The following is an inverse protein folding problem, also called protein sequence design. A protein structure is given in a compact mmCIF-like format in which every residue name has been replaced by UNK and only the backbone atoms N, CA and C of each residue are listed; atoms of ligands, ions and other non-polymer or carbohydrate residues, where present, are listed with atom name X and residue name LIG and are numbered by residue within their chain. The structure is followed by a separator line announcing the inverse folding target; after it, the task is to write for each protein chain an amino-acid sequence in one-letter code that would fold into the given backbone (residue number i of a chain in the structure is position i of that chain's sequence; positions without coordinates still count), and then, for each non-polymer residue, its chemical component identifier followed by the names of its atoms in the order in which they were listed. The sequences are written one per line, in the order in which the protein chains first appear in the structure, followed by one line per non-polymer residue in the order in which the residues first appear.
data_IF_861719966156
#
_entry.id   IF_861719966156
#
_cell.length_a   1.000
_cell.length_b   1.000
_cell.length_c   1.000
_cell.angle_alpha   90.00
_cell.angle_beta   90.00
_cell.angle_gamma   90.00
#
_symmetry.space_group_name_H-M   'P 1'
#
loop_
_entity.id
_entity.type
_entity.pdbx_description
1 polymer ?
#
# COMPACT_ATOMS: atom_id res chain seq x y z
N UNK A 1 18.05 -10.18 65.71
CA UNK A 1 18.33 -11.45 66.20
C UNK A 1 18.52 -12.27 65.11
N UNK A 2 19.95 -12.68 64.38
CA UNK A 2 20.54 -13.65 63.04
C UNK A 2 19.80 -14.81 62.91
N UNK A 3 19.70 -15.08 62.39
CA UNK A 3 20.27 -16.89 60.77
C UNK A 3 19.11 -16.91 60.27
N UNK A 4 19.40 -16.89 58.94
CA UNK A 4 20.64 -17.43 57.98
C UNK A 4 20.64 -19.08 58.13
N UNK A 5 20.68 -20.38 57.46
CA UNK A 5 20.39 -20.66 56.03
C UNK A 5 20.34 -21.87 55.91
N UNK A 6 19.11 -22.53 54.80
CA UNK A 6 19.51 -23.95 54.15
C UNK A 6 18.65 -24.00 52.96
N UNK A 7 19.50 -23.79 51.63
CA UNK A 7 19.06 -24.33 50.28
C UNK A 7 18.35 -25.54 50.32
N UNK A 8 17.50 -26.17 50.01
CA UNK A 8 17.47 -27.33 48.43
C UNK A 8 16.69 -27.27 47.81
N UNK A 9 17.97 -27.14 46.63
CA UNK A 9 17.53 -27.43 45.25
C UNK A 9 16.33 -28.03 44.62
N UNK A 10 15.73 -27.35 43.73
CA UNK A 10 14.85 -28.43 42.82
C UNK A 10 15.26 -27.87 40.99
N UNK A 11 16.25 -27.83 40.34
CA UNK A 11 15.96 -27.25 39.16
C UNK A 11 15.22 -27.51 38.17
N UNK A 12 14.24 -26.82 37.67
CA UNK A 12 13.54 -27.07 36.31
C UNK A 12 13.68 -25.74 35.53
N UNK A 13 14.99 -26.30 34.40
CA UNK A 13 14.95 -25.41 33.30
C UNK A 13 13.47 -25.53 32.09
N UNK A 14 13.16 -24.47 32.54
CA UNK A 14 11.76 -23.95 31.42
C UNK A 14 12.55 -23.11 30.54
N UNK A 15 12.28 -23.52 29.43
CA UNK A 15 13.32 -23.01 28.34
C UNK A 15 11.55 -21.95 27.70
N UNK A 16 11.91 -20.33 28.10
CA UNK A 16 11.42 -19.41 27.43
C UNK A 16 11.40 -18.86 25.91
N UNK A 17 11.39 -19.79 25.56
CA UNK A 17 11.31 -19.36 23.87
C UNK A 17 10.14 -18.28 23.20
N UNK A 18 10.49 -17.21 23.62
CA UNK A 18 9.53 -16.49 22.73
C UNK A 18 9.75 -15.79 21.74
N UNK A 19 9.57 -16.30 20.65
CA UNK A 19 9.84 -15.98 19.04
C UNK A 19 9.38 -14.80 19.11
N UNK A 20 10.62 -13.53 18.59
CA UNK A 20 10.00 -12.05 18.67
C UNK A 20 9.53 -12.45 17.19
N UNK A 21 8.47 -12.43 16.89
CA UNK A 21 7.79 -12.35 15.58
C UNK A 21 7.78 -10.98 14.93
N UNK A 22 8.28 -10.68 13.91
CA UNK A 22 8.22 -9.48 13.12
C UNK A 22 6.67 -9.54 12.43
N UNK A 23 5.74 -9.39 12.93
CA UNK A 23 4.47 -8.78 12.98
C UNK A 23 4.59 -7.61 11.96
N UNK A 24 4.64 -7.30 10.42
CA UNK A 24 3.94 -6.38 9.65
C UNK A 24 3.16 -5.87 10.26
N UNK A 25 2.83 -4.57 10.32
CA UNK A 25 1.26 -3.89 10.93
C UNK A 25 0.76 -4.04 9.53
N UNK A 26 -0.37 -5.03 10.02
CA UNK A 26 -1.75 -5.43 9.29
C UNK A 26 -2.19 -4.20 9.29
N UNK A 27 -2.76 -3.95 7.97
CA UNK A 27 -3.40 -2.63 7.49
C UNK A 27 -4.44 -2.85 8.04
N UNK A 28 -5.34 -2.02 9.02
CA UNK A 28 -6.54 -2.26 9.43
C UNK A 28 -8.02 -2.44 8.47
N UNK A 29 -8.13 -3.26 7.58
CA UNK A 29 -8.80 -3.10 6.40
C UNK A 29 -10.31 -3.07 7.74
N UNK A 30 -11.07 -2.40 6.95
CA UNK A 30 -12.99 -1.61 7.46
C UNK A 30 -13.03 -3.16 7.40
N UNK A 31 -14.38 -3.35 8.70
CA UNK A 31 -15.13 -4.59 8.81
C UNK A 31 -15.48 -5.64 6.86
N UNK A 32 -15.30 -6.64 7.13
CA UNK A 32 -14.57 -7.91 6.16
C UNK A 32 -16.11 -8.00 5.48
N UNK A 33 -17.14 -7.05 5.96
CA UNK A 33 -18.81 -7.56 5.24
C UNK A 33 -18.86 -5.89 4.78
N UNK A 34 -18.21 -5.38 4.75
CA UNK A 34 -18.88 -3.93 4.47
C UNK A 34 -19.46 -4.00 2.85
N UNK A 35 -20.40 -3.45 2.26
CA UNK A 35 -20.90 -3.47 1.24
C UNK A 35 -19.54 -2.52 0.41
N UNK A 36 -19.75 -3.22 -0.93
CA UNK A 36 -18.28 -2.35 -1.57
C UNK A 36 -18.89 -1.82 -3.25
N UNK A 37 -18.28 -0.19 -3.64
CA UNK A 37 -18.25 -0.11 -5.01
C UNK A 37 -16.86 -0.25 -5.37
N UNK A 38 -16.80 -0.04 -6.43
CA UNK A 38 -15.98 0.12 -7.72
C UNK A 38 -15.05 1.54 -8.48
N UNK A 39 -13.80 1.35 -8.05
CA UNK A 39 -13.33 2.56 -8.75
C UNK A 39 -12.03 1.79 -9.95
N UNK A 40 -11.94 2.66 -11.06
CA UNK A 40 -10.74 1.84 -11.91
C UNK A 40 -10.80 3.29 -13.00
N UNK A 41 -9.66 2.17 -13.40
CA UNK A 41 -8.93 3.13 -14.59
C UNK A 41 -7.70 2.62 -15.16
N UNK A 42 -6.55 3.29 -15.75
CA UNK A 42 -5.23 3.52 -16.11
C UNK A 42 -4.07 4.20 -15.00
N UNK A 43 -2.87 3.51 -14.99
CA UNK A 43 -1.86 4.05 -14.17
C UNK A 43 -1.22 4.33 -15.59
N UNK A 44 -0.35 5.29 -15.59
CA UNK A 44 0.38 6.17 -16.96
C UNK A 44 1.63 6.64 -15.95
N UNK A 45 2.69 6.26 -16.82
CA UNK A 45 4.08 6.36 -16.55
C UNK A 45 4.68 7.91 -17.39
N UNK A 46 5.03 9.03 -17.01
CA UNK A 46 5.55 9.68 -17.47
C UNK A 46 7.35 9.47 -17.60
N UNK A 47 7.59 8.66 -18.71
CA UNK A 47 8.82 8.30 -19.03
C UNK A 47 9.58 9.01 -18.28
N UNK A 48 10.72 8.99 -17.21
CA UNK A 48 12.28 9.42 -16.95
C UNK A 48 13.22 9.59 -17.99
N UNK A 49 13.29 9.12 -19.08
CA UNK A 49 14.37 9.08 -20.16
C UNK A 49 13.61 9.87 -21.41
N UNK A 50 12.09 9.60 -21.69
CA UNK A 50 11.89 10.25 -23.26
C UNK A 50 10.67 11.08 -22.46
N UNK A 51 10.31 11.26 -21.44
CA UNK A 51 8.97 11.86 -21.29
C UNK A 51 7.78 11.25 -22.14
N UNK A 52 7.82 10.64 -22.43
CA UNK A 52 6.27 9.98 -23.14
C UNK A 52 5.18 9.36 -21.69
N UNK A 53 4.82 9.53 -22.41
CA UNK A 53 3.52 8.88 -21.32
C UNK A 53 3.34 7.16 -22.02
N UNK A 54 3.37 6.46 -20.82
CA UNK A 54 3.29 4.64 -20.68
C UNK A 54 2.53 4.06 -19.94
N UNK A 55 1.57 3.00 -20.65
CA UNK A 55 0.98 2.44 -19.40
C UNK A 55 2.20 2.24 -18.49
N UNK A 56 1.83 1.73 -17.08
CA UNK A 56 2.71 1.36 -16.00
C UNK A 56 1.99 0.14 -15.03
N UNK A 57 2.82 -0.88 -15.64
CA UNK A 57 2.29 -2.53 -14.90
C UNK A 57 2.69 -2.57 -13.81
N UNK A 58 2.32 -3.29 -12.69
CA UNK A 58 2.76 -4.15 -12.11
C UNK A 58 3.00 -3.32 -10.70
N UNK A 59 2.29 -1.69 -11.28
CA UNK A 59 2.52 -0.67 -9.49
C UNK A 59 1.65 -0.75 -8.70
N UNK A 60 1.47 -0.50 -7.62
CA UNK A 60 0.83 -0.71 -6.85
C UNK A 60 -0.12 0.39 -6.58
N UNK A 61 -1.90 0.06 -6.67
CA UNK A 61 -2.42 1.30 -6.37
C UNK A 61 -3.49 1.00 -5.39
N UNK A 62 -3.30 2.10 -4.42
CA UNK A 62 -3.69 2.45 -2.74
C UNK A 62 -4.63 3.10 -3.14
N UNK A 63 -5.65 2.79 -1.76
CA UNK A 63 -7.16 3.64 -1.99
C UNK A 63 -6.91 4.03 -0.17
N UNK A 64 -7.69 4.87 0.11
CA UNK A 64 -7.16 6.26 1.08
C UNK A 64 -8.52 6.48 1.37
N UNK A 65 -8.98 6.37 2.82
CA UNK A 65 -10.14 7.36 3.11
C UNK A 65 -9.94 8.91 2.74
N UNK A 66 -10.02 10.09 2.00
CA UNK A 66 -9.58 11.26 2.49
C UNK A 66 -9.76 11.93 3.33
N UNK A 67 -9.12 13.19 3.73
CA UNK A 67 -8.43 13.51 5.62
C UNK A 67 -8.26 13.06 6.28
N UNK A 68 -8.42 11.20 5.94
CA UNK A 68 -7.37 10.39 6.93
C UNK A 68 -6.19 9.63 6.68
N UNK A 69 -5.06 9.83 7.41
CA UNK A 69 -4.21 8.31 7.04
C UNK A 69 -4.85 7.07 7.66
N UNK A 70 -5.97 7.00 6.60
CA UNK A 70 -6.32 5.30 7.22
C UNK A 70 -6.63 4.52 5.62
N UNK A 71 -5.89 3.97 4.89
CA UNK A 71 -5.91 2.88 4.35
C UNK A 71 -7.11 2.17 4.13
N UNK A 72 -7.46 1.85 3.18
CA UNK A 72 -8.90 1.11 3.02
C UNK A 72 -8.42 -0.15 1.94
N UNK A 73 -7.98 -0.40 0.91
CA UNK A 73 -6.87 -1.21 -0.25
C UNK A 73 -6.21 -0.96 -0.64
N UNK A 74 -5.46 -2.05 -1.37
CA UNK A 74 -4.04 -1.94 -2.00
C UNK A 74 -5.19 -2.89 -3.11
N UNK A 75 -4.31 -2.39 -4.68
CA UNK A 75 -4.12 -3.43 -5.60
C UNK A 75 -2.72 -3.05 -6.21
N UNK A 76 -2.78 -4.50 -7.37
CA UNK A 76 -1.88 -3.56 -8.55
C UNK A 76 -2.16 -3.82 -10.11
N UNK A 77 -1.45 -2.84 -10.92
CA UNK A 77 -1.89 -2.84 -12.32
C UNK A 77 -1.37 -3.91 -13.41
N UNK A 78 -2.20 -4.10 -13.82
CA UNK A 78 -2.06 -5.38 -14.93
C UNK A 78 -0.85 -4.82 -15.88
N UNK A 79 -0.72 -5.61 -16.84
CA UNK A 79 -0.01 -5.97 -17.92
C UNK A 79 0.07 -4.58 -18.65
N UNK A 80 -0.77 -3.81 -18.89
CA UNK A 80 -1.58 -2.64 -19.88
C UNK A 80 -2.02 -1.49 -18.97
N UNK A 81 -1.48 -1.87 -17.56
CA UNK A 81 -1.12 -0.58 -16.77
C UNK A 81 -2.91 -0.23 -15.73
N UNK A 82 -4.09 -1.24 -15.90
CA UNK A 82 -5.23 -1.42 -15.53
C UNK A 82 -5.59 -1.36 -14.13
N UNK A 83 -6.11 -1.28 -13.81
CA UNK A 83 -6.72 -0.78 -12.11
C UNK A 83 -8.31 -1.52 -11.88
N UNK A 84 -8.30 -2.02 -11.21
CA UNK A 84 -9.63 -2.05 -10.40
C UNK A 84 -9.43 -2.00 -8.98
N UNK A 85 -9.94 -1.50 -8.16
CA UNK A 85 -10.22 -1.51 -6.53
C UNK A 85 -11.50 -1.47 -6.14
N UNK A 86 -11.97 -2.30 -5.33
CA UNK A 86 -13.30 -2.20 -4.67
C UNK A 86 -13.04 -1.80 -2.93
N UNK A 87 -14.03 -0.49 -2.91
CA UNK A 87 -13.67 0.50 -1.63
C UNK A 87 -14.88 0.25 -0.99
N UNK A 88 -15.21 -0.03 0.40
CA UNK A 88 -16.24 0.10 1.05
C UNK A 88 -17.38 1.44 0.36
N UNK A 89 -18.40 1.13 0.32
CA UNK A 89 -19.26 2.34 0.78
C UNK A 89 -19.77 2.92 1.64
N UNK A 90 -19.95 4.40 1.68
CA UNK A 90 -19.80 5.69 2.90
C UNK A 90 -20.30 6.51 2.31
N UNK A 91 -20.39 7.31 3.79
CA UNK A 91 -20.30 8.88 3.52
C UNK A 91 -19.02 9.44 3.60
N UNK A 92 -17.67 8.70 3.02
CA UNK A 92 -16.48 9.53 3.16
C UNK A 92 -16.18 9.68 1.60
N UNK A 93 -15.04 10.33 1.44
CA UNK A 93 -14.30 10.44 -0.12
C UNK A 93 -13.33 9.54 0.02
N UNK A 94 -12.39 9.44 -1.42
CA UNK A 94 -10.85 7.99 -1.50
C UNK A 94 -10.38 9.15 -1.89
N UNK A 95 -9.04 8.70 -1.99
CA UNK A 95 -7.84 9.82 -2.52
C UNK A 95 -7.06 7.92 -2.86
N UNK A 96 -6.71 8.33 -4.11
CA UNK A 96 -5.74 6.98 -4.88
C UNK A 96 -4.36 7.74 -5.06
N UNK A 97 -3.72 6.72 -4.87
CA UNK A 97 -2.05 6.50 -4.65
C UNK A 97 -1.23 5.60 -5.20
N UNK A 98 -0.94 5.83 -6.46
CA UNK A 98 0.22 4.77 -7.63
C UNK A 98 1.44 5.22 -7.26
N UNK A 99 2.02 3.69 -6.67
CA UNK A 99 3.12 3.59 -6.42
C UNK A 99 3.97 2.56 -7.62
N UNK A 100 5.13 3.14 -7.79
CA UNK A 100 6.67 2.11 -8.24
C UNK A 100 7.49 2.29 -8.06
N UNK A 101 8.72 1.35 -8.81
CA UNK A 101 9.97 1.80 -8.84
C UNK A 101 10.61 1.56 -9.94
N UNK A 102 10.87 2.23 -10.63
CA UNK A 102 11.85 1.89 -11.98
C UNK A 102 13.13 1.49 -11.92
N UNK A 103 14.06 0.71 -12.21
CA UNK A 103 15.74 0.44 -13.14
C UNK A 103 15.52 1.02 -14.54
N UNK A 104 16.29 1.83 -14.89
CA UNK A 104 16.71 1.99 -16.02
C UNK A 104 18.11 2.87 -16.37
N UNK A 105 19.16 2.00 -17.27
CA UNK A 105 20.14 2.91 -17.53
C UNK A 105 21.22 2.93 -16.60
N UNK A 106 20.91 2.14 -15.33
CA UNK A 106 21.57 1.91 -14.12
C UNK A 106 21.47 2.44 -12.74
N UNK A 107 20.12 3.91 -13.32
CA UNK A 107 19.55 4.59 -12.16
C UNK A 107 18.35 3.73 -11.94
N UNK A 108 18.20 4.04 -10.39
CA UNK A 108 16.54 3.86 -9.75
C UNK A 108 15.74 4.84 -9.48
N UNK A 109 14.55 4.58 -9.96
CA UNK A 109 13.61 5.82 -10.12
C UNK A 109 12.16 6.01 -9.03
N UNK A 110 11.94 6.55 -8.58
CA UNK A 110 10.48 6.51 -7.61
C UNK A 110 9.67 7.11 -8.58
N UNK A 111 8.55 6.39 -9.26
CA UNK A 111 7.57 7.09 -9.69
C UNK A 111 6.07 6.98 -8.63
N UNK A 112 5.37 8.15 -8.60
CA UNK A 112 4.45 8.41 -7.61
C UNK A 112 3.34 9.28 -8.21
N UNK A 113 1.68 9.15 -8.20
CA UNK A 113 1.06 9.90 -8.59
C UNK A 113 -0.22 9.60 -7.95
N UNK A 114 -1.01 10.63 -7.84
CA UNK A 114 -2.38 10.64 -6.94
C UNK A 114 -3.66 11.59 -7.42
N UNK A 115 -4.77 10.95 -6.99
CA UNK A 115 -5.92 11.16 -7.15
C UNK A 115 -6.70 11.72 -6.50
N UNK A 116 -6.84 12.66 -5.51
CA UNK A 116 -8.09 12.99 -4.16
C UNK A 116 -9.24 13.65 -4.82
N UNK A 117 -10.05 13.00 -3.48
CA UNK A 117 -11.34 13.73 -3.22
C UNK A 117 -12.19 12.96 -4.39
N UNK A 118 -12.07 11.52 -4.69
CA UNK A 118 -12.83 11.06 -5.38
C UNK A 118 -14.46 10.43 -4.38
N UNK A 119 -15.71 11.05 -5.57
CA UNK A 119 -16.46 10.20 -4.92
C UNK A 119 -16.79 8.93 -5.25
N UNK A 120 -17.29 7.82 -5.08
CA UNK A 120 -16.78 6.58 -6.04
C UNK A 120 -18.74 5.75 -5.99
N UNK A 121 -19.32 6.83 -5.20
CA UNK A 121 -20.89 6.37 -5.22
C UNK A 121 -21.35 5.90 -4.09
N UNK A 122 -22.82 5.33 -4.54
CA UNK A 122 -23.42 4.74 -2.93
C UNK A 122 -23.95 3.29 -3.64
N UNK A 123 -24.04 3.28 -5.19
CA UNK A 123 -24.42 1.89 -5.40
C UNK A 123 -23.05 0.60 -5.34
N UNK A 124 -23.84 0.04 -4.90
CA UNK A 124 -22.30 -1.12 -4.87
C UNK A 124 -22.26 -1.60 -6.19
N UNK A 125 -21.32 -1.90 -6.39
CA UNK A 125 -20.71 -2.68 -7.67
C UNK A 125 -19.30 -3.10 -7.45
N UNK A 126 -19.03 -4.07 -8.48
CA UNK A 126 -17.63 -5.03 -8.31
C UNK A 126 -16.56 -4.75 -9.71
N UNK A 127 -15.60 -4.76 -9.41
CA UNK A 127 -14.31 -4.74 -10.70
C UNK A 127 -15.38 -6.05 -11.88
N UNK A 128 -14.98 -5.25 -12.96
CA UNK A 128 -15.73 -5.56 -14.33
C UNK A 128 -17.48 -5.10 -14.31
N UNK A 129 -17.53 -4.07 -13.81
CA UNK A 129 -19.13 -3.81 -13.89
C UNK A 129 -18.20 -2.03 -14.36
N UNK A 130 -19.30 -1.54 -14.28
CA UNK A 130 -19.44 0.11 -14.91
C UNK A 130 -18.92 0.80 -13.28
N UNK A 131 -17.74 0.91 -13.23
CA UNK A 131 -17.42 1.30 -12.54
C UNK A 131 -16.84 2.49 -12.43
N UNK A 132 -16.56 3.95 -11.16
CA UNK A 132 -16.15 4.97 -11.40
C UNK A 132 -15.12 5.02 -12.05
N UNK A 133 -14.59 6.08 -13.13
CA UNK A 133 -13.30 6.08 -13.92
C UNK A 133 -12.68 6.85 -14.14
N UNK A 134 -11.28 7.16 -13.65
CA UNK A 134 -10.26 7.68 -12.57
C UNK A 134 -9.06 7.53 -13.53
N UNK A 135 -7.81 7.99 -14.23
CA UNK A 135 -6.78 7.21 -14.43
C UNK A 135 -5.82 8.48 -13.51
N UNK A 136 -4.84 7.43 -13.21
CA UNK A 136 -3.41 8.05 -12.12
C UNK A 136 -1.88 8.21 -13.11
N UNK A 137 -1.89 9.52 -13.18
CA UNK A 137 -0.54 9.53 -13.50
C UNK A 137 0.50 9.48 -12.72
N UNK A 138 1.89 9.26 -12.98
CA UNK A 138 3.00 9.05 -12.24
C UNK A 138 3.73 10.11 -13.01
N UNK A 139 4.77 10.88 -11.83
CA UNK A 139 5.80 11.20 -12.50
C UNK A 139 6.91 10.21 -11.37
N UNK A 140 8.22 10.63 -12.24
CA UNK A 140 9.21 9.80 -11.63
C UNK A 140 10.64 10.33 -11.51
N UNK A 141 10.92 10.05 -9.93
CA UNK A 141 12.27 11.38 -9.53
C UNK A 141 13.26 10.21 -9.47
N UNK A 142 14.21 10.25 -9.65
CA UNK A 142 16.10 9.51 -9.62
C UNK A 142 15.85 9.89 -8.30
N UNK A 143 15.75 8.29 -7.88
CA UNK A 143 16.45 8.28 -6.22
C UNK A 143 17.89 8.32 -6.50
N UNK A 144 18.81 9.16 -6.01
CA UNK A 144 19.84 9.57 -5.86
C UNK A 144 20.26 8.29 -4.47
N UNK A 145 21.74 7.70 -5.37
CA UNK A 145 22.33 6.48 -4.47
C UNK A 145 23.10 7.81 -3.52
N UNK A 146 22.80 8.16 -1.91
CA UNK A 146 23.47 8.15 -1.38
C UNK A 146 24.57 7.49 -1.12
N UNK A 147 25.97 7.97 -1.91
CA UNK A 147 27.63 7.04 -1.67
C UNK A 147 27.08 7.59 -0.12
N UNK A 148 26.95 6.60 0.77
CA UNK A 148 27.87 7.12 2.32
C UNK A 148 29.46 7.15 1.81
N UNK A 149 29.77 8.02 2.06
CA UNK A 149 31.25 8.34 1.73
C UNK A 149 31.89 7.54 3.15
N UNK A 150 33.37 6.92 2.32
CA UNK A 150 34.54 6.06 3.36
C UNK A 150 35.02 6.93 3.94
#
# INVERSE_FOLDING_TARGET
MKRSECLRYTTACALLAFSFGCGAPQIQGGPADSVKTCIQGKVWMKSPIDSKQVPYAGVSVNAWRHDKDLALVETKTDSDGNYCVEVPVGNFRVDLRAWGMERTEGKSYICQGSVQNIDPGKTPKRCGEDCFKTDILTQCEERADQRIGR
#
